data_IF_981004680299
#
_entry.id   IF_981004680299
#
_cell.length_a   1.000
_cell.length_b   1.000
_cell.length_c   1.000
_cell.angle_alpha   90.00
_cell.angle_beta   90.00
_cell.angle_gamma   90.00
#
_symmetry.space_group_name_H-M   'P 1'
#
loop_
_entity.id
_entity.type
_entity.pdbx_description
1 polymer ?
#
# COMPACT_ATOMS: atom_id res chain seq x y z
N UNK A 1 17.72 -15.94 24.13
CA UNK A 1 16.54 -15.17 23.66
C UNK A 1 15.91 -15.28 25.03
N UNK A 2 15.03 -14.27 25.50
CA UNK A 2 14.17 -13.58 26.42
C UNK A 2 13.27 -13.19 26.41
N UNK A 3 11.57 -14.00 26.37
CA UNK A 3 10.39 -14.33 26.03
C UNK A 3 9.58 -13.79 27.86
N UNK A 4 8.64 -12.87 27.49
CA UNK A 4 7.93 -12.56 28.67
C UNK A 4 6.23 -12.25 27.68
N UNK A 5 5.42 -13.11 28.49
CA UNK A 5 4.41 -13.27 28.25
C UNK A 5 3.33 -12.76 29.40
N UNK A 6 2.53 -11.87 29.09
CA UNK A 6 1.85 -11.23 30.22
C UNK A 6 -0.05 -11.80 29.33
N UNK A 7 -0.91 -12.04 30.19
CA UNK A 7 -2.47 -11.99 29.74
C UNK A 7 -2.97 -10.53 29.89
N UNK A 8 -3.61 -10.14 29.21
CA UNK A 8 -4.32 -8.72 29.21
C UNK A 8 -5.87 -8.94 29.45
N UNK A 9 -6.55 -8.20 30.18
CA UNK A 9 -8.00 -8.45 30.28
C UNK A 9 -8.85 -7.48 28.68
N UNK A 10 -7.86 -6.91 27.98
CA UNK A 10 -9.15 -6.21 26.80
C UNK A 10 -8.06 -5.79 25.79
N UNK A 11 -7.96 -4.01 25.65
CA UNK A 11 -6.90 -3.65 24.77
C UNK A 11 -6.29 -2.86 25.54
N UNK A 12 -4.43 -3.25 26.39
CA UNK A 12 -4.36 -2.73 26.65
C UNK A 12 -3.58 -1.88 26.32
N UNK A 13 -3.40 -0.70 26.71
CA UNK A 13 -2.16 0.87 26.43
C UNK A 13 -0.61 -0.10 26.57
N UNK A 14 0.11 -0.43 25.92
CA UNK A 14 1.53 -0.18 25.76
C UNK A 14 2.18 0.70 25.27
N UNK A 15 3.12 1.39 26.53
CA UNK A 15 4.50 2.16 26.30
C UNK A 15 5.57 2.06 26.08
N UNK A 16 5.90 2.04 25.32
CA UNK A 16 7.89 1.72 25.27
C UNK A 16 8.34 3.06 24.82
N UNK A 17 9.41 2.97 25.93
CA UNK A 17 10.07 4.00 26.07
C UNK A 17 11.29 4.38 25.34
N UNK A 18 11.97 2.93 25.43
CA UNK A 18 13.43 2.87 24.11
C UNK A 18 13.28 1.70 23.99
N UNK A 19 13.55 1.78 22.24
CA UNK A 19 14.12 0.44 21.98
C UNK A 19 15.62 0.55 21.08
N UNK A 20 17.23 0.19 21.97
CA UNK A 20 18.34 0.70 21.12
C UNK A 20 18.48 -0.21 19.66
N UNK A 21 17.42 -0.92 19.25
CA UNK A 21 17.43 -1.56 18.01
C UNK A 21 16.06 -1.74 17.44
N UNK A 22 16.02 -2.61 16.63
CA UNK A 22 14.94 -2.99 15.58
C UNK A 22 13.89 -3.25 16.44
N UNK A 23 12.21 -2.29 16.10
CA UNK A 23 11.21 -2.75 17.02
C UNK A 23 10.10 -3.23 15.55
N UNK A 24 9.97 -4.59 16.28
CA UNK A 24 8.99 -5.00 15.19
C UNK A 24 7.67 -4.86 16.32
N UNK A 25 6.12 -5.04 15.58
CA UNK A 25 4.98 -4.87 16.56
C UNK A 25 4.21 -5.79 15.80
N UNK A 26 3.51 -6.82 16.08
CA UNK A 26 2.67 -7.49 15.70
C UNK A 26 1.18 -7.74 16.27
N UNK A 27 0.24 -7.16 15.99
CA UNK A 27 -1.15 -7.70 16.24
C UNK A 27 -1.65 -8.56 16.23
N UNK A 28 -2.51 -9.22 16.98
CA UNK A 28 -2.91 -10.71 16.96
C UNK A 28 -4.10 -11.01 17.45
N UNK A 29 -4.89 -11.47 17.10
CA UNK A 29 -6.14 -12.20 17.54
C UNK A 29 -5.90 -12.26 19.18
N UNK A 30 -6.30 -12.22 19.95
CA UNK A 30 -6.59 -13.08 21.42
C UNK A 30 -6.17 -11.71 22.50
N UNK A 31 -5.84 -12.13 23.43
CA UNK A 31 -4.99 -11.10 25.06
C UNK A 31 -3.90 -11.78 25.59
N UNK A 32 -2.99 -11.90 24.87
CA UNK A 32 -1.76 -12.28 25.04
C UNK A 32 -1.01 -11.35 24.97
N UNK A 33 -0.19 -10.50 25.61
CA UNK A 33 0.95 -9.76 25.54
C UNK A 33 1.97 -10.46 25.28
N UNK A 34 3.52 -10.49 24.67
CA UNK A 34 4.10 -11.36 24.20
C UNK A 34 5.23 -10.66 23.95
N UNK A 35 6.71 -10.14 24.32
CA UNK A 35 7.51 -9.48 24.24
C UNK A 35 8.59 -10.42 24.15
N UNK A 36 9.54 -10.30 23.47
CA UNK A 36 10.77 -11.01 22.83
C UNK A 36 12.04 -10.14 22.63
N UNK A 37 13.46 -10.97 23.06
CA UNK A 37 14.99 -9.91 23.17
C UNK A 37 15.76 -11.05 22.62
N UNK A 38 16.55 -10.91 22.39
CA UNK A 38 17.68 -11.49 21.63
C UNK A 38 18.48 -12.28 22.57
N UNK A 39 18.53 -11.59 24.16
CA UNK A 39 19.43 -11.63 25.22
C UNK A 39 18.40 -11.61 26.64
N UNK A 40 19.16 -12.28 27.85
CA UNK A 40 18.64 -12.12 28.71
C UNK A 40 18.89 -10.55 29.58
N UNK A 41 18.21 -10.07 30.34
CA UNK A 41 18.25 -8.63 30.79
C UNK A 41 18.19 -7.65 30.05
N UNK A 42 18.19 -7.73 29.13
CA UNK A 42 17.73 -6.67 28.08
C UNK A 42 16.16 -5.76 27.95
N UNK A 43 15.21 -6.73 28.35
CA UNK A 43 14.11 -6.38 28.30
C UNK A 43 13.52 -6.12 30.13
N UNK A 44 13.34 -4.75 29.56
CA UNK A 44 12.61 -4.25 31.23
C UNK A 44 10.60 -4.15 30.82
N UNK A 45 9.67 -4.70 31.61
CA UNK A 45 8.78 -5.00 31.66
C UNK A 45 8.03 -4.13 32.94
N UNK A 46 7.21 -3.35 32.76
CA UNK A 46 6.23 -3.33 34.31
C UNK A 46 4.77 -2.73 34.26
N UNK A 47 3.82 -3.90 34.49
CA UNK A 47 2.44 -3.88 34.35
C UNK A 47 1.91 -3.15 35.63
N UNK A 48 0.95 -2.53 34.74
CA UNK A 48 -0.07 -1.82 35.88
C UNK A 48 -1.65 -1.75 35.60
N UNK A 49 -2.27 -2.90 35.85
CA UNK A 49 -3.45 -2.96 35.47
C UNK A 49 -3.56 -2.99 33.77
N UNK A 50 -4.27 -2.57 33.10
CA UNK A 50 -4.17 -1.93 31.84
C UNK A 50 -3.14 -1.97 30.79
N UNK A 51 -2.38 -1.03 31.41
CA UNK A 51 -0.84 -0.65 31.35
C UNK A 51 0.33 -1.33 31.41
N UNK A 52 1.21 -1.25 30.44
CA UNK A 52 2.04 -2.30 30.06
C UNK A 52 3.40 -1.16 29.05
N UNK A 53 4.36 -0.47 30.33
CA UNK A 53 5.48 -0.46 30.49
C UNK A 53 6.35 -1.11 29.87
N UNK A 54 7.12 -0.50 28.81
CA UNK A 54 8.40 -1.28 27.96
C UNK A 54 9.31 -0.62 27.83
N UNK A 55 11.10 -1.57 28.06
CA UNK A 55 12.15 -1.03 27.45
C UNK A 55 12.84 -2.24 26.93
N UNK A 56 13.46 -1.77 26.12
CA UNK A 56 14.64 -2.93 25.39
C UNK A 56 15.98 -2.35 25.36
N UNK A 57 16.87 -3.04 25.81
CA UNK A 57 18.48 -2.17 25.25
C UNK A 57 18.91 -2.88 23.96
N UNK A 58 17.74 -3.98 23.06
CA UNK A 58 18.61 -4.04 21.62
C UNK A 58 17.20 -4.45 20.99
N UNK A 59 16.93 -4.84 19.55
CA UNK A 59 15.83 -5.30 18.88
C UNK A 59 14.89 -5.46 19.32
N UNK A 60 13.35 -5.55 19.44
CA UNK A 60 12.41 -5.88 20.23
C UNK A 60 11.48 -6.29 19.20
N UNK A 61 10.60 -7.72 19.21
CA UNK A 61 10.01 -8.73 18.54
C UNK A 61 8.58 -8.30 19.99
N UNK A 62 7.50 -7.43 19.23
CA UNK A 62 6.29 -7.75 20.23
C UNK A 62 4.96 -8.29 20.20
N UNK A 63 4.23 -9.10 20.17
CA UNK A 63 3.22 -9.95 19.68
C UNK A 63 1.60 -9.36 21.04
N UNK A 64 1.20 -8.48 20.09
CA UNK A 64 0.13 -7.70 21.19
C UNK A 64 -1.31 -7.92 20.94
N UNK A 65 -2.17 -7.66 21.20
CA UNK A 65 -3.98 -7.82 20.96
C UNK A 65 -4.11 -6.81 19.94
N UNK A 66 -4.75 -7.08 18.87
CA UNK A 66 -4.60 -6.21 17.44
C UNK A 66 -5.91 -4.96 17.95
N UNK A 67 -6.47 -4.60 19.25
CA UNK A 67 -7.37 -3.83 19.92
C UNK A 67 -5.91 -2.72 20.38
N UNK A 68 -4.98 -3.38 20.85
CA UNK A 68 -3.92 -2.08 21.58
C UNK A 68 -4.25 -0.93 21.19
N UNK A 69 -3.48 -0.31 22.32
CA UNK A 69 -3.34 1.40 21.86
C UNK A 69 -1.49 1.40 22.27
N UNK A 70 -0.74 1.47 21.12
CA UNK A 70 0.71 1.69 21.20
C UNK A 70 1.02 2.90 21.15
N UNK A 71 2.26 3.31 22.24
CA UNK A 71 2.97 4.44 22.31
C UNK A 71 4.52 4.15 22.19
N UNK A 72 4.90 4.73 21.39
CA UNK A 72 6.65 4.38 20.98
C UNK A 72 7.29 5.60 21.52
N UNK A 73 7.98 6.22 22.15
CA UNK A 73 8.94 6.81 22.77
C UNK A 73 10.41 7.48 21.98
N UNK A 74 10.89 6.36 21.18
CA UNK A 74 12.11 6.04 20.75
C UNK A 74 12.43 4.58 20.22
N UNK A 75 12.69 4.65 19.10
CA UNK A 75 13.18 3.32 18.35
C UNK A 75 14.68 3.71 17.69
N UNK A 76 15.78 3.40 17.92
CA UNK A 76 17.24 3.32 17.25
C UNK A 76 17.75 2.65 16.45
N UNK A 77 16.33 1.69 15.72
CA UNK A 77 16.61 0.75 14.43
C UNK A 77 15.72 1.02 13.44
N UNK A 78 14.96 0.12 13.25
CA UNK A 78 13.95 0.20 11.67
C UNK A 78 12.81 -0.16 12.58
N UNK A 79 11.40 0.63 12.06
CA UNK A 79 10.04 0.25 13.06
C UNK A 79 9.47 -0.89 11.66
N UNK A 80 8.73 -1.76 12.34
CA UNK A 80 8.13 -2.83 11.43
C UNK A 80 6.30 -3.03 12.55
N UNK A 81 4.98 -2.37 12.11
CA UNK A 81 3.95 -2.07 12.59
C UNK A 81 3.46 -3.71 11.37
N UNK A 82 2.41 -4.28 12.18
CA UNK A 82 1.60 -5.11 11.22
C UNK A 82 0.23 -5.31 12.02
N UNK A 83 -0.92 -5.36 11.77
CA UNK A 83 -2.39 -6.00 11.85
C UNK A 83 -2.91 -5.66 13.16
N UNK A 84 -2.61 -3.90 13.36
CA UNK A 84 -2.90 -3.33 14.70
C UNK A 84 -4.12 -2.54 14.38
N UNK A 85 -4.94 -2.91 15.04
CA UNK A 85 -5.92 -2.28 14.33
C UNK A 85 -6.47 -0.83 15.16
N UNK A 86 -6.20 -0.88 16.56
CA UNK A 86 -5.78 0.20 17.49
C UNK A 86 -5.00 1.51 16.81
N UNK A 87 -5.09 2.38 18.07
CA UNK A 87 -4.22 3.57 17.39
C UNK A 87 -2.54 3.33 18.28
N UNK A 88 -1.66 3.61 17.01
CA UNK A 88 -0.34 3.51 17.38
C UNK A 88 0.24 5.25 17.12
N UNK A 89 1.51 5.49 18.06
CA UNK A 89 2.03 6.61 17.89
C UNK A 89 3.50 6.05 18.09
N UNK A 90 4.38 6.81 17.50
CA UNK A 90 5.75 6.92 17.22
C UNK A 90 6.25 8.22 17.57
N UNK A 91 6.90 8.82 18.61
CA UNK A 91 7.68 9.85 18.53
C UNK A 91 8.49 9.90 17.61
N UNK A 92 9.79 8.81 17.87
CA UNK A 92 11.38 9.30 17.45
C UNK A 92 11.45 7.58 16.47
N UNK A 93 11.69 7.81 15.29
CA UNK A 93 12.53 6.14 14.67
C UNK A 93 13.71 6.92 13.97
N UNK A 94 14.81 6.20 14.21
CA UNK A 94 15.85 6.47 13.23
C UNK A 94 15.65 5.99 12.50
N UNK A 95 15.53 4.83 11.62
CA UNK A 95 15.76 3.87 10.98
C UNK A 95 14.19 4.09 9.67
N UNK A 96 13.80 2.94 8.95
CA UNK A 96 12.95 2.65 8.08
C UNK A 96 11.67 2.89 9.26
N UNK A 97 10.26 2.66 8.52
CA UNK A 97 9.14 2.56 9.11
C UNK A 97 8.24 1.79 8.10
N UNK A 98 7.83 0.58 8.13
CA UNK A 98 6.98 -0.22 7.40
C UNK A 98 5.81 -0.65 8.51
N UNK A 99 4.66 0.31 7.69
CA UNK A 99 3.50 0.28 8.45
C UNK A 99 2.45 -0.56 7.46
N UNK A 100 1.51 -1.84 8.28
CA UNK A 100 1.00 -2.37 7.48
C UNK A 100 -0.22 -3.38 7.96
N UNK A 101 -1.43 -2.89 7.25
CA UNK A 101 -2.17 -3.53 7.89
C UNK A 101 -2.96 -2.78 9.39
N UNK A 102 -2.75 -1.19 9.80
CA UNK A 102 -2.98 -0.74 10.92
C UNK A 102 -4.13 0.04 10.83
N UNK A 103 -4.41 0.43 12.08
CA UNK A 103 -5.87 1.43 12.48
C UNK A 103 -5.17 2.86 12.06
N UNK A 104 -5.57 3.73 12.89
CA UNK A 104 -5.14 5.39 12.98
C UNK A 104 -3.35 5.46 13.34
N UNK A 105 -2.71 5.88 12.71
CA UNK A 105 -0.78 5.55 12.90
C UNK A 105 -0.54 7.26 12.93
N UNK A 106 0.03 7.37 13.83
CA UNK A 106 0.91 9.13 14.09
C UNK A 106 2.52 9.09 14.27
N UNK A 107 3.38 9.43 13.53
CA UNK A 107 4.59 9.49 13.95
C UNK A 107 5.11 10.95 13.63
N UNK A 108 5.93 11.28 14.50
CA UNK A 108 6.35 12.71 14.77
C UNK A 108 7.52 12.77 14.22
N UNK A 109 8.52 11.74 14.38
CA UNK A 109 9.82 12.16 13.50
C UNK A 109 10.63 10.65 12.71
N UNK A 110 10.35 10.38 11.70
CA UNK A 110 10.79 9.15 11.15
C UNK A 110 12.79 10.11 10.11
N UNK A 111 13.74 9.22 10.06
CA UNK A 111 14.52 9.79 9.96
C UNK A 111 14.93 8.99 8.83
N UNK A 112 14.78 7.66 7.76
CA UNK A 112 14.14 6.67 7.32
C UNK A 112 13.56 6.84 6.25
N UNK A 113 13.20 5.90 5.57
CA UNK A 113 12.26 5.75 4.52
C UNK A 113 10.96 5.28 5.35
N UNK A 114 9.76 5.92 4.84
CA UNK A 114 8.53 5.19 5.15
C UNK A 114 7.82 4.88 4.34
N UNK A 115 7.60 3.67 4.52
CA UNK A 115 6.53 2.72 3.57
C UNK A 115 5.12 2.28 4.90
N UNK A 116 3.91 2.22 3.78
CA UNK A 116 2.40 2.15 4.49
C UNK A 116 1.71 1.58 3.18
N UNK A 117 0.75 0.20 3.82
CA UNK A 117 0.12 -0.61 2.55
C UNK A 117 -1.05 -0.95 3.66
N UNK A 118 -2.54 -0.33 3.62
CA UNK A 118 -3.48 -0.53 4.22
C UNK A 118 -3.53 0.00 5.26
N UNK A 119 -4.17 1.29 5.62
CA UNK A 119 -3.98 1.92 7.03
C UNK A 119 -6.08 2.25 6.63
N UNK A 120 -6.28 1.77 7.81
CA UNK A 120 -8.09 1.88 8.10
C UNK A 120 -8.94 3.22 8.31
N UNK A 121 -7.62 3.76 9.52
CA UNK A 121 -7.69 5.57 9.87
C UNK A 121 -6.82 6.31 9.52
N UNK A 122 -6.60 7.20 10.17
CA UNK A 122 -5.77 8.68 9.84
C UNK A 122 -4.61 8.42 9.54
N UNK A 123 -3.59 9.20 9.01
CA UNK A 123 -1.89 8.97 8.86
C UNK A 123 -1.31 9.99 9.20
N UNK A 124 -0.89 10.34 10.15
CA UNK A 124 -0.24 11.58 10.58
C UNK A 124 1.15 11.93 11.13
N UNK A 125 1.82 11.96 9.69
CA UNK A 125 3.27 12.37 9.58
C UNK A 125 4.09 13.65 10.00
N UNK A 126 4.72 14.06 10.91
CA UNK A 126 5.32 15.26 10.76
C UNK A 126 6.35 15.26 9.95
N UNK A 127 7.66 14.63 10.00
CA UNK A 127 8.26 14.25 9.01
C UNK A 127 9.22 13.14 8.90
N UNK A 128 9.69 13.15 7.81
CA UNK A 128 9.81 12.40 6.97
C UNK A 128 11.83 12.75 6.06
N UNK A 129 12.76 11.57 6.95
CA UNK A 129 14.20 12.13 6.02
C UNK A 129 14.07 11.54 5.24
N UNK A 130 13.59 10.47 4.56
CA UNK A 130 13.85 9.96 2.95
C UNK A 130 12.95 10.05 2.18
N UNK A 131 12.17 8.72 1.56
CA UNK A 131 11.31 8.73 0.67
C UNK A 131 9.90 8.61 1.56
N UNK A 132 9.02 8.67 1.02
CA UNK A 132 7.48 8.39 1.40
C UNK A 132 6.38 7.31 0.36
N UNK A 133 6.33 6.16 0.74
CA UNK A 133 5.33 5.31 -0.37
C UNK A 133 4.26 5.26 0.36
N UNK A 134 3.29 5.62 0.45
CA UNK A 134 1.80 5.18 1.07
C UNK A 134 0.63 4.78 -0.05
N UNK A 135 0.24 3.74 0.49
CA UNK A 135 -0.10 2.86 -0.17
C UNK A 135 -1.96 2.63 0.73
N UNK A 136 -2.57 2.87 -0.30
CA UNK A 136 -4.56 2.44 0.51
C UNK A 136 -4.48 2.88 2.01
N UNK A 137 -5.34 4.13 1.79
CA UNK A 137 -5.21 4.54 3.06
C UNK A 137 -6.93 5.28 3.21
N UNK A 138 -7.78 4.63 4.06
CA UNK A 138 -8.80 5.47 3.77
C UNK A 138 -9.36 6.42 4.93
N UNK A 139 -8.41 6.74 5.70
CA UNK A 139 -8.41 8.13 6.12
C UNK A 139 -8.10 9.48 5.84
N UNK A 140 -7.87 10.14 6.87
CA UNK A 140 -6.94 11.52 6.22
C UNK A 140 -5.87 10.93 6.36
N UNK A 141 -4.87 11.41 5.22
CA UNK A 141 -3.45 11.49 5.21
C UNK A 141 -2.65 12.98 5.02
N UNK A 142 -1.65 13.51 6.32
CA UNK A 142 -1.10 14.37 6.98
C UNK A 142 -0.05 13.49 6.69
N UNK A 143 0.98 14.69 5.47
CA UNK A 143 2.74 14.04 5.50
C UNK A 143 3.31 16.16 5.77
N UNK A 144 3.69 16.63 7.15
CA UNK A 144 4.07 17.58 6.73
C UNK A 144 5.35 18.20 6.12
N UNK A 145 6.39 17.05 6.31
CA UNK A 145 7.84 17.21 5.45
C UNK A 145 8.14 16.09 5.37
N UNK A 146 8.21 16.23 3.90
CA UNK A 146 9.13 14.41 3.25
C UNK A 146 10.44 14.95 2.75
N UNK A 147 11.74 14.29 3.10
CA UNK A 147 12.72 14.51 2.79
C UNK A 147 13.34 14.78 1.07
N UNK A 148 12.55 13.79 0.94
CA UNK A 148 12.82 12.61 -0.52
C UNK A 148 12.12 13.11 -1.72
N UNK A 149 11.52 11.65 -2.04
CA UNK A 149 10.53 11.90 -3.04
C UNK A 149 9.28 11.09 -2.34
N UNK A 150 7.94 11.88 -2.93
CA UNK A 150 6.36 11.02 -2.18
C UNK A 150 5.94 9.89 -3.70
N UNK A 151 5.46 9.18 -3.11
CA UNK A 151 4.33 8.75 -4.09
C UNK A 151 3.01 7.92 -3.08
N UNK A 152 1.48 8.35 -3.69
CA UNK A 152 0.98 8.17 -2.98
C UNK A 152 -0.22 7.31 -4.25
N UNK A 153 -0.78 6.12 -3.70
CA UNK A 153 -1.46 5.19 -4.33
C UNK A 153 -3.11 5.27 -3.46
N UNK A 154 -4.18 5.23 -4.42
CA UNK A 154 -5.34 4.70 -3.45
C UNK A 154 -5.86 5.39 -1.97
N UNK A 155 -5.94 7.02 -1.52
CA UNK A 155 -6.41 7.46 -0.85
C UNK A 155 -7.59 7.91 -0.82
N UNK A 156 -8.58 7.91 0.14
CA UNK A 156 -9.81 7.72 0.15
C UNK A 156 -10.40 8.67 0.96
N UNK A 157 -9.70 9.44 1.59
CA UNK A 157 -9.06 10.81 2.31
C UNK A 157 -8.64 11.29 2.07
N UNK A 158 -9.14 12.79 2.54
CA UNK A 158 -8.06 14.45 2.25
C UNK A 158 -6.61 14.07 2.40
N UNK A 159 -6.03 14.87 1.40
CA UNK A 159 -4.41 14.27 1.94
C UNK A 159 -3.53 16.11 2.04
N UNK A 160 -2.88 16.06 2.69
CA UNK A 160 -1.99 17.24 2.86
C UNK A 160 -0.47 16.64 3.04
N UNK A 161 0.56 17.37 2.07
CA UNK A 161 1.44 16.92 1.82
C UNK A 161 2.77 17.44 1.28
N UNK A 162 4.18 18.10 2.42
CA UNK A 162 4.96 18.48 1.78
C UNK A 162 5.46 18.58 1.57
N UNK A 163 6.51 18.22 0.40
CA UNK A 163 8.21 17.43 -0.19
C UNK A 163 8.53 18.33 -0.95
N UNK A 164 9.93 17.58 -0.05
CA UNK A 164 11.34 18.46 -0.38
C UNK A 164 11.84 17.94 -2.00
N UNK A 165 11.54 16.56 -2.12
CA UNK A 165 11.86 15.83 -3.94
C UNK A 165 10.54 16.12 -4.33
N UNK A 166 10.44 15.09 -5.61
CA UNK A 166 8.98 15.06 -6.17
C UNK A 166 7.88 14.41 -5.64
N UNK A 167 6.88 15.09 -6.61
CA UNK A 167 5.76 14.30 -5.73
C UNK A 167 4.70 13.58 -6.86
N UNK A 168 4.57 11.92 -6.94
CA UNK A 168 4.05 11.26 -7.49
C UNK A 168 2.32 10.82 -7.03
N UNK A 169 1.50 11.53 -7.43
CA UNK A 169 0.13 11.23 -6.65
C UNK A 169 -1.08 10.64 -7.76
N UNK A 170 -1.98 9.46 -7.11
CA UNK A 170 -2.95 9.25 -7.59
C UNK A 170 -4.02 9.35 -6.50
N UNK A 171 -4.94 10.30 -6.82
CA UNK A 171 -5.99 10.81 -6.31
C UNK A 171 -7.61 10.10 -6.52
N UNK A 172 -8.41 9.99 -5.09
CA UNK A 172 -9.53 9.70 -5.90
C UNK A 172 -10.26 10.66 -4.45
N UNK A 173 -10.18 11.78 -4.46
CA UNK A 173 -10.68 12.58 -3.78
C UNK A 173 -12.63 12.19 -3.25
N UNK A 174 -13.13 12.47 -2.32
CA UNK A 174 -14.54 12.29 -2.43
C UNK A 174 -15.05 13.30 -2.40
N UNK A 175 -16.35 13.65 -2.79
CA UNK A 175 -17.03 14.67 -2.26
C UNK A 175 -16.94 15.55 -1.09
N UNK A 176 -16.86 16.82 -1.34
CA UNK A 176 -16.76 17.80 0.33
C UNK A 176 -14.68 17.56 0.59
N UNK A 177 -14.00 16.85 0.05
CA UNK A 177 -12.70 16.67 0.51
C UNK A 177 -11.53 17.94 -0.14
N UNK A 178 -10.92 17.90 0.76
CA UNK A 178 -9.73 18.89 0.19
C UNK A 178 -8.48 18.41 0.56
N UNK A 179 -7.94 18.72 -0.65
CA UNK A 179 -6.40 17.83 -0.91
C UNK A 179 -5.33 18.75 -0.97
N UNK A 180 -4.44 19.40 -0.50
CA UNK A 180 -3.28 20.05 -0.73
C UNK A 180 -2.12 19.36 -1.26
N UNK A 181 -1.18 19.11 -2.00
CA UNK A 181 0.22 18.57 -1.84
C UNK A 181 1.34 19.89 -3.04
N UNK A 182 2.13 19.93 -2.18
CA UNK A 182 3.17 20.93 -2.35
C UNK A 182 4.72 20.09 -2.65
N UNK A 183 5.58 20.18 -3.49
CA UNK A 183 6.68 19.63 -3.59
C UNK A 183 7.58 20.88 -4.50
N UNK A 184 8.76 20.60 -3.67
CA UNK A 184 9.88 21.50 -4.36
C UNK A 184 10.44 21.04 -5.60
N UNK A 185 10.09 19.79 -6.32
CA UNK A 185 10.35 19.00 -7.52
C UNK A 185 9.33 19.11 -8.24
N UNK A 186 8.97 18.34 -8.88
CA UNK A 186 8.20 17.89 -10.04
C UNK A 186 6.79 17.61 -9.39
N UNK A 187 5.74 17.88 -10.00
CA UNK A 187 4.51 17.02 -9.80
C UNK A 187 3.74 16.35 -10.43
N UNK A 188 3.54 15.22 -10.72
CA UNK A 188 2.73 14.13 -11.33
C UNK A 188 1.38 13.83 -10.37
N UNK A 189 -0.01 14.12 -11.03
CA UNK A 189 -0.99 13.92 -10.45
C UNK A 189 -1.67 12.79 -11.12
N UNK A 190 -2.39 12.10 -11.09
CA UNK A 190 -3.22 11.68 -11.47
C UNK A 190 -4.63 11.12 -10.78
N UNK A 191 -5.68 11.33 -11.51
CA UNK A 191 -7.20 11.89 -11.30
C UNK A 191 -8.48 10.63 -12.02
N UNK A 192 -9.02 10.11 -11.50
CA UNK A 192 -10.15 9.06 -12.21
C UNK A 192 -11.03 9.95 -13.18
N UNK A 193 -11.13 9.89 -14.26
CA UNK A 193 -11.69 10.40 -15.45
C UNK A 193 -12.96 11.17 -15.19
N UNK A 194 -13.90 9.98 -14.43
CA UNK A 194 -15.09 10.28 -13.71
C UNK A 194 -14.46 10.88 -12.42
N UNK A 195 -14.01 11.71 -12.20
CA UNK A 195 -13.83 12.97 -10.58
C UNK A 195 -14.51 13.76 -11.24
N UNK A 196 -15.36 14.36 -9.57
CA UNK A 196 -15.71 15.70 -9.80
C UNK A 196 -15.00 16.31 -8.29
N UNK A 197 -13.93 17.37 -9.33
CA UNK A 197 -12.96 17.85 -8.19
C UNK A 197 -12.82 19.12 -8.96
N UNK A 198 -12.13 20.35 -8.65
CA UNK A 198 -11.60 21.44 -8.99
C UNK A 198 -10.29 21.49 -8.58
N UNK A 199 -9.51 20.84 -9.52
CA UNK A 199 -7.80 21.20 -9.44
C UNK A 199 -7.11 22.52 -9.25
N UNK A 200 -6.90 23.03 -8.79
CA UNK A 200 -5.72 24.45 -8.95
C UNK A 200 -4.12 23.52 -8.83
N UNK A 201 -3.80 24.48 -9.69
CA UNK A 201 -2.39 24.03 -9.92
C UNK A 201 -1.56 25.32 -10.14
N UNK A 202 -0.42 25.26 -9.33
CA UNK A 202 0.83 26.44 -9.43
C UNK A 202 2.14 25.61 -9.46
N UNK A 203 2.82 26.34 -11.09
CA UNK A 203 4.05 25.24 -11.10
C UNK A 203 5.07 26.53 -11.41
N UNK A 204 6.74 26.43 -10.95
CA UNK A 204 7.05 27.29 -11.40
C UNK A 204 8.06 26.97 -12.88
N UNK A 205 7.93 25.82 -13.02
CA UNK A 205 8.44 25.23 -14.28
C UNK A 205 7.17 25.29 -15.61
N UNK A 206 6.65 23.98 -16.29
CA UNK A 206 6.28 23.89 -17.20
C UNK A 206 4.51 23.05 -16.35
N UNK A 207 3.41 23.74 -17.02
CA UNK A 207 2.32 23.15 -16.82
C UNK A 207 1.43 22.39 -17.66
N UNK A 208 1.31 20.97 -17.37
CA UNK A 208 0.55 20.01 -18.35
C UNK A 208 -0.43 19.25 -18.04
N UNK A 209 -1.32 20.12 -18.95
CA UNK A 209 -3.06 20.38 -18.36
C UNK A 209 -3.48 19.05 -19.80
N UNK A 210 -4.74 18.41 -18.84
CA UNK A 210 -5.25 17.32 -19.71
C UNK A 210 -6.54 17.95 -20.31
N UNK A 211 -5.99 17.37 -21.50
CA UNK A 211 -6.81 17.81 -22.82
C UNK A 211 -8.16 18.02 -22.43
N UNK A 212 -9.24 19.12 -22.93
CA UNK A 212 -10.62 19.37 -22.75
C UNK A 212 -11.73 18.29 -23.19
N UNK A 213 -12.63 17.90 -22.62
CA UNK A 213 -13.48 16.97 -23.06
C UNK A 213 -14.83 17.41 -22.20
N UNK A 214 -16.12 16.62 -22.81
CA UNK A 214 -17.45 17.07 -21.96
C UNK A 214 -17.51 17.17 -20.62
N UNK A 215 -16.34 16.55 -19.85
CA UNK A 215 -16.39 16.34 -18.27
C UNK A 215 -15.27 17.28 -17.84
N UNK A 216 -14.22 17.89 -18.65
CA UNK A 216 -13.04 18.64 -18.16
C UNK A 216 -13.07 19.72 -18.50
N UNK A 217 -13.51 20.86 -18.33
CA UNK A 217 -13.09 22.04 -18.14
C UNK A 217 -11.79 22.95 -17.89
N UNK A 218 -11.02 23.10 -18.83
CA UNK A 218 -9.88 24.31 -18.01
C UNK A 218 -10.50 25.52 -18.04
N UNK A 219 -10.77 26.72 -16.99
CA UNK A 219 -10.77 27.01 -16.75
C UNK A 219 -10.26 28.70 -16.70
N UNK A 220 -9.10 28.50 -16.70
CA UNK A 220 -7.78 29.41 -16.58
C UNK A 220 -6.75 28.62 -16.61
N UNK A 221 -5.50 29.48 -16.54
CA UNK A 221 -4.31 28.88 -16.11
C UNK A 221 -4.48 28.85 -14.86
N UNK A 222 -3.95 27.16 -14.94
CA UNK A 222 -3.99 26.28 -13.90
C UNK A 222 -5.20 25.91 -13.42
N UNK A 223 -6.22 26.64 -13.47
CA UNK A 223 -7.65 25.77 -13.17
C UNK A 223 -8.45 24.80 -14.08
N UNK A 224 -8.42 23.45 -13.78
CA UNK A 224 -9.26 22.44 -14.34
C UNK A 224 -10.37 21.99 -13.39
N UNK A 225 -11.50 21.80 -13.77
CA UNK A 225 -12.83 21.60 -13.33
C UNK A 225 -12.97 20.27 -14.10
N UNK A 226 -13.27 19.07 -12.96
CA UNK A 226 -13.74 17.78 -13.50
C UNK A 226 -15.51 17.52 -12.73
N UNK A 227 -15.87 16.99 -13.68
CA UNK A 227 -17.55 17.14 -13.37
C UNK A 227 -18.21 18.08 -12.30
N UNK A 228 -18.87 18.10 -11.41
CA UNK A 228 -19.60 18.95 -10.94
C UNK A 228 -18.89 19.93 -9.99
N UNK A 229 -17.51 19.42 -10.12
CA UNK A 229 -16.56 20.38 -8.93
C UNK A 229 -16.61 20.24 -7.66
N UNK A 230 -17.16 18.61 -7.07
CA UNK A 230 -17.71 18.77 -5.44
C UNK A 230 -16.10 18.48 -4.65
N UNK A 231 -15.12 18.37 -5.10
CA UNK A 231 -13.61 17.94 -4.21
C UNK A 231 -13.06 19.16 -4.99
N UNK A 232 -12.29 19.69 -3.67
CA UNK A 232 -11.01 20.40 -4.02
C UNK A 232 -9.24 19.91 -4.07
N UNK A 233 -8.61 20.17 -5.10
CA UNK A 233 -7.82 19.81 -4.91
C UNK A 233 -6.52 20.73 -5.18
N UNK A 234 -5.51 21.11 -4.76
CA UNK A 234 -4.36 22.16 -4.80
C UNK A 234 -3.21 21.31 -4.61
N UNK A 235 -2.31 21.40 -6.19
CA UNK A 235 -1.40 21.22 -6.47
C UNK A 235 -0.44 22.32 -6.76
N UNK A 236 1.28 22.36 -5.87
CA UNK A 236 2.22 23.16 -5.82
C UNK A 236 3.37 22.38 -6.41
N UNK A 237 4.21 23.27 -7.63
CA UNK A 237 5.40 22.37 -7.94
C UNK A 237 6.48 23.72 -7.87
N UNK A 238 7.38 23.62 -7.74
CA UNK A 238 8.84 24.20 -7.94
C UNK A 238 9.11 24.33 -8.84
N UNK A 239 9.15 22.97 -9.77
CA UNK A 239 9.41 22.23 -11.02
C UNK A 239 8.36 21.93 -11.90
N UNK A 240 8.13 21.38 -12.68
CA UNK A 240 7.16 20.85 -13.68
C UNK A 240 6.19 20.28 -13.00
N UNK A 241 4.33 20.77 -13.52
CA UNK A 241 3.76 20.05 -13.12
C UNK A 241 2.72 19.42 -14.22
N UNK A 242 2.20 18.21 -13.78
CA UNK A 242 1.62 17.21 -14.91
C UNK A 242 0.26 16.53 -13.97
N UNK A 243 -0.64 17.29 -15.05
CA UNK A 243 -2.03 16.62 -14.70
C UNK A 243 -2.80 15.61 -15.31
N UNK A 244 -2.96 14.06 -14.86
CA UNK A 244 -3.16 13.23 -16.08
C UNK A 244 -4.55 12.92 -15.36
N UNK A 245 -5.57 12.50 -16.27
CA UNK A 245 -7.01 12.08 -16.04
C UNK A 245 -7.20 10.79 -16.88
N UNK A 246 -7.53 9.67 -16.07
CA UNK A 246 -8.01 8.27 -16.54
C UNK A 246 -8.93 8.60 -17.17
N UNK A 247 -9.34 8.06 -18.39
CA UNK A 247 -10.54 7.73 -19.20
C UNK A 247 -11.64 6.36 -18.88
N UNK A 248 -12.84 7.29 -18.38
CA UNK A 248 -14.07 6.35 -18.05
C UNK A 248 -13.71 4.97 -18.66
N UNK A 249 -13.00 4.06 -18.23
CA UNK A 249 -13.71 2.32 -18.34
C UNK A 249 -12.10 1.81 -19.24
N UNK A 250 -11.09 2.83 -19.07
CA UNK A 250 -9.76 2.29 -19.23
C UNK A 250 -8.82 1.73 -18.21
N UNK A 251 -9.46 0.37 -17.50
CA UNK A 251 -8.25 0.02 -16.65
C UNK A 251 -6.95 -0.71 -17.27
N UNK A 252 -6.79 -0.25 -18.39
CA UNK A 252 -5.31 -0.10 -18.82
C UNK A 252 -4.44 1.10 -18.68
N UNK A 253 -4.98 1.98 -18.11
CA UNK A 253 -3.96 3.21 -17.46
C UNK A 253 -3.72 2.49 -16.14
N UNK A 254 -4.14 1.72 -15.39
CA UNK A 254 -3.16 1.18 -14.31
C UNK A 254 -2.15 -0.13 -14.70
N UNK A 255 -1.68 -0.16 -16.33
CA UNK A 255 -1.51 -1.64 -16.73
C UNK A 255 0.12 -1.66 -16.65
N UNK A 256 0.59 -0.04 -16.49
CA UNK A 256 1.67 -0.06 -16.08
C UNK A 256 2.28 -0.63 -14.88
N UNK A 257 1.75 0.02 -13.65
CA UNK A 257 1.92 -0.77 -12.56
C UNK A 257 1.95 -2.13 -12.23
N UNK A 258 1.10 -2.80 -12.82
CA UNK A 258 0.62 -4.10 -12.86
C UNK A 258 1.88 -5.21 -12.54
N UNK A 259 2.75 -4.67 -13.41
CA UNK A 259 4.16 -5.50 -13.39
C UNK A 259 5.05 -5.13 -11.99
N UNK A 260 4.97 -4.27 -11.85
CA UNK A 260 5.46 -3.76 -10.78
C UNK A 260 4.66 -4.25 -9.00
N UNK A 261 3.49 -3.92 -9.30
CA UNK A 261 2.64 -4.49 -8.20
C UNK A 261 2.68 -6.02 -8.23
N UNK A 262 2.68 -6.87 -9.27
CA UNK A 262 2.78 -8.29 -9.29
C UNK A 262 4.21 -8.78 -8.35
N UNK A 263 5.63 -8.03 -9.75
CA UNK A 263 6.48 -8.08 -8.67
C UNK A 263 6.48 -7.96 -7.17
N UNK A 264 6.25 -7.27 -6.84
CA UNK A 264 6.28 -6.10 -5.54
C UNK A 264 5.66 -7.53 -4.47
N UNK A 265 4.55 -8.06 -4.56
CA UNK A 265 3.78 -8.91 -4.39
C UNK A 265 4.23 -10.26 -4.31
N UNK A 266 4.92 -10.46 -5.36
CA UNK A 266 5.79 -11.62 -5.67
C UNK A 266 7.20 -12.23 -4.59
N UNK A 267 7.98 -10.87 -4.95
CA UNK A 267 8.92 -10.60 -4.02
C UNK A 267 8.41 -10.47 -2.11
N UNK A 268 7.20 -10.04 -2.02
CA UNK A 268 7.05 -9.93 -0.70
C UNK A 268 6.83 -11.44 -0.24
N UNK A 269 5.84 -12.51 -0.85
CA UNK A 269 5.11 -13.09 -0.75
C UNK A 269 6.50 -14.74 -0.51
N UNK A 270 7.83 -14.27 -1.47
CA UNK A 270 8.63 -15.32 -1.35
C UNK A 270 9.54 -14.88 -0.30
N UNK A 271 9.86 -13.75 -0.04
CA UNK A 271 10.67 -13.13 1.57
C UNK A 271 9.44 -13.73 2.95
N UNK A 272 8.37 -13.96 2.51
CA UNK A 272 7.45 -14.40 3.85
C UNK A 272 7.51 -16.42 3.72
N UNK A 273 7.84 -16.42 2.70
CA UNK A 273 7.98 -18.24 2.29
C UNK A 273 9.51 -18.25 2.86
N UNK A 274 10.44 -17.70 2.93
CA UNK A 274 12.08 -17.67 3.17
C UNK A 274 11.62 -17.46 5.06
N UNK A 275 10.90 -16.66 5.31
CA UNK A 275 10.87 -16.25 6.69
C UNK A 275 10.66 -17.86 7.59
N UNK A 276 9.58 -18.46 6.89
CA UNK A 276 8.86 -19.38 7.09
C UNK A 276 9.14 -20.81 7.08
N UNK A 277 10.11 -21.23 6.11
CA UNK A 277 10.96 -22.27 6.10
C UNK A 277 12.41 -22.40 6.89
N UNK A 278 13.09 -20.76 7.03
CA UNK A 278 13.95 -20.26 8.23
C UNK A 278 13.16 -21.03 9.75
N UNK A 279 12.32 -20.53 10.32
CA UNK A 279 11.16 -21.01 11.32
C UNK A 279 11.27 -22.30 11.22
N UNK A 280 11.27 -23.01 10.28
CA UNK A 280 10.73 -24.48 10.26
C UNK A 280 11.76 -25.52 10.36
N UNK A 281 13.08 -24.86 10.41
CA UNK A 281 14.18 -25.40 10.10
C UNK A 281 14.67 -26.48 9.11
N UNK A 282 14.59 -25.90 8.15
CA UNK A 282 14.98 -26.36 6.95
C UNK A 282 15.58 -25.66 6.14
N UNK A 283 16.56 -25.42 6.65
CA UNK A 283 18.16 -24.83 6.20
C UNK A 283 18.59 -25.94 4.74
N UNK A 284 18.33 -27.03 4.48
CA UNK A 284 18.65 -27.65 3.97
C UNK A 284 18.08 -28.05 2.18
N UNK A 285 16.73 -26.70 2.00
CA UNK A 285 16.35 -27.55 0.87
C UNK A 285 16.82 -26.09 0.02
N UNK A 286 17.91 -26.46 -1.29
CA UNK A 286 18.53 -25.61 -1.87
C UNK A 286 17.63 -25.26 -3.23
N UNK A 287 16.49 -24.31 -2.77
CA UNK A 287 15.43 -23.85 -3.70
C UNK A 287 16.39 -22.89 -4.16
N UNK A 288 16.77 -22.59 -5.34
CA UNK A 288 17.54 -21.66 -6.06
C UNK A 288 16.62 -20.43 -6.07
N UNK A 289 16.45 -20.24 -5.45
CA UNK A 289 15.26 -19.07 -5.06
C UNK A 289 15.21 -17.92 -6.47
N UNK A 290 16.65 -17.17 -6.54
CA UNK A 290 17.47 -16.55 -7.39
C UNK A 290 16.34 -16.98 -8.86
N UNK A 291 16.66 -18.23 -9.25
CA UNK A 291 16.64 -18.81 -10.34
C UNK A 291 14.78 -18.63 -10.32
N UNK A 292 14.57 -18.95 -9.70
CA UNK A 292 12.74 -19.13 -9.22
C UNK A 292 11.83 -17.61 -9.79
N UNK A 293 12.74 -16.48 -8.99
CA UNK A 293 12.24 -15.62 -9.22
C UNK A 293 12.52 -14.77 -10.73
N UNK A 294 13.67 -15.42 -10.97
CA UNK A 294 14.11 -14.69 -12.42
C UNK A 294 13.25 -15.49 -13.83
N UNK A 295 12.55 -16.79 -13.38
CA UNK A 295 11.52 -17.64 -14.38
C UNK A 295 9.73 -16.72 -13.96
N UNK A 296 9.48 -16.36 -12.29
CA UNK A 296 8.39 -15.93 -12.61
C UNK A 296 8.35 -14.69 -12.99
N UNK A 297 9.64 -13.52 -13.28
CA UNK A 297 9.67 -12.28 -13.28
C UNK A 297 9.57 -12.26 -14.67
N UNK A 298 10.27 -13.30 -15.66
CA UNK A 298 10.20 -13.52 -16.79
C UNK A 298 9.09 -14.10 -17.70
N UNK A 299 8.36 -14.82 -16.91
CA UNK A 299 6.72 -15.28 -17.15
C UNK A 299 5.84 -14.04 -17.50
N UNK A 300 6.04 -12.99 -16.31
CA UNK A 300 4.66 -12.08 -16.29
C UNK A 300 4.66 -10.79 -16.86
N UNK A 301 6.37 -10.76 -16.82
CA UNK A 301 6.78 -10.03 -18.40
C UNK A 301 6.41 -10.23 -19.99
N UNK A 302 6.24 -11.54 -20.09
CA UNK A 302 5.75 -12.10 -21.41
C UNK A 302 4.09 -11.99 -21.28
N UNK A 303 3.15 -12.17 -20.30
CA UNK A 303 1.97 -12.04 -19.83
C UNK A 303 1.40 -10.78 -20.54
N UNK A 304 2.14 -10.04 -20.02
CA UNK A 304 1.83 -8.34 -19.63
C UNK A 304 1.73 -8.05 -20.81
N UNK A 305 3.05 -8.54 -21.81
CA UNK A 305 3.13 -8.17 -23.38
C UNK A 305 2.06 -8.82 -24.32
N UNK A 306 2.00 -10.01 -23.76
CA UNK A 306 0.83 -10.92 -24.55
C UNK A 306 -0.41 -9.84 -24.46
N UNK A 307 -1.27 -9.50 -23.36
CA UNK A 307 -2.14 -8.76 -23.17
C UNK A 307 -2.37 -7.27 -23.57
N UNK A 308 -1.09 -6.84 -23.99
CA UNK A 308 -1.24 -5.40 -24.40
C UNK A 308 -1.09 -5.54 -25.98
N UNK A 309 -0.64 -6.57 -26.52
CA UNK A 309 -0.68 -6.55 -27.94
C UNK A 309 -2.27 -7.36 -28.44
N UNK A 310 -2.87 -7.77 -27.71
CA UNK A 310 -4.14 -8.23 -27.72
C UNK A 310 -5.68 -6.89 -27.74
N UNK A 311 -5.04 -5.75 -27.90
CA UNK A 311 -6.48 -4.71 -27.91
C UNK A 311 -6.24 -4.21 -29.07
N UNK A 312 -6.29 -4.50 -30.18
CA UNK A 312 -6.14 -4.02 -31.50
C UNK A 312 -6.67 -4.66 -32.51
N UNK A 313 -8.27 -4.28 -33.21
CA UNK A 313 -9.08 -5.07 -33.86
C UNK A 313 -10.04 -5.76 -33.68
N UNK A 314 -11.09 -5.16 -32.93
CA UNK A 314 -12.62 -5.84 -33.01
C UNK A 314 -13.10 -4.90 -34.53
N UNK A 315 -13.62 -5.35 -35.74
CA UNK A 315 -14.68 -5.17 -36.75
C UNK A 315 -15.84 -5.12 -36.38
N UNK A 316 -16.30 -4.15 -36.88
CA UNK A 316 -17.51 -3.72 -37.12
C UNK A 316 -18.61 -4.93 -37.83
N UNK A 317 -19.35 -5.80 -37.12
CA UNK A 317 -20.72 -6.07 -38.21
C UNK A 317 -21.59 -6.81 -37.53
N UNK A 318 -22.63 -6.35 -37.70
CA UNK A 318 -24.13 -5.76 -38.00
C UNK A 318 -25.17 -6.71 -37.18
N UNK A 319 -26.14 -6.78 -36.40
CA UNK A 319 -27.62 -6.71 -36.17
C UNK A 319 -27.77 -8.69 -36.07
N UNK A 320 -28.88 -8.49 -34.69
CA UNK A 320 -30.26 -8.44 -34.91
C UNK A 320 -30.48 -9.41 -33.76
N UNK A 321 -31.68 -8.22 -33.02
CA UNK A 321 -32.50 -8.81 -32.40
C UNK A 321 -32.80 -9.97 -31.44
N UNK A 322 -33.09 -9.47 -29.96
CA UNK A 322 -33.87 -10.71 -29.37
C UNK A 322 -34.28 -10.61 -27.39
N UNK A 323 -34.41 -9.77 -26.83
CA UNK A 323 -35.31 -10.23 -25.69
C UNK A 323 -34.74 -10.65 -24.06
N UNK A 324 -34.67 -9.51 -23.59
CA UNK A 324 -35.36 -9.89 -21.99
C UNK A 324 -34.73 -10.70 -20.84
N UNK A 325 -33.84 -9.79 -19.95
CA UNK A 325 -33.73 -10.27 -18.37
C UNK A 325 -33.08 -11.38 -18.43
N UNK A 326 -32.01 -11.09 -17.21
CA UNK A 326 -32.11 -10.91 -15.58
C UNK A 326 -30.67 -10.94 -14.98
N UNK A 327 -30.90 -10.18 -13.94
CA UNK A 327 -29.92 -9.50 -12.89
C UNK A 327 -29.26 -10.25 -11.98
N UNK A 328 -28.60 -11.21 -11.89
CA UNK A 328 -28.04 -11.93 -10.93
C UNK A 328 -26.79 -12.70 -11.77
N UNK A 329 -25.77 -12.51 -11.83
CA UNK A 329 -24.65 -13.74 -12.42
C UNK A 329 -22.89 -13.20 -12.90
N UNK A 330 -23.04 -11.90 -12.33
CA UNK A 330 -21.24 -11.03 -12.46
C UNK A 330 -20.43 -11.45 -11.56
N UNK A 331 -20.20 -11.92 -10.68
CA UNK A 331 -19.29 -12.97 -9.90
C UNK A 331 -18.90 -14.22 -10.19
N UNK A 332 -19.85 -14.95 -10.86
CA UNK A 332 -19.33 -16.20 -11.47
C UNK A 332 -18.49 -16.79 -12.60
N UNK A 333 -18.48 -15.54 -13.44
CA UNK A 333 -18.26 -15.48 -15.07
C UNK A 333 -16.70 -15.25 -14.84
N UNK A 334 -16.44 -14.41 -14.02
CA UNK A 334 -14.51 -14.12 -14.17
C UNK A 334 -13.63 -15.59 -13.68
N UNK A 335 -14.45 -15.94 -12.30
CA UNK A 335 -13.48 -17.35 -11.82
C UNK A 335 -13.57 -18.16 -13.07
N UNK A 336 -15.03 -18.82 -13.65
CA UNK A 336 -14.81 -19.87 -14.78
C UNK A 336 -13.95 -19.52 -15.87
N UNK A 337 -14.15 -17.99 -16.12
CA UNK A 337 -13.22 -17.73 -17.47
C UNK A 337 -11.40 -17.80 -16.86
N UNK A 338 -10.77 -17.49 -16.15
CA UNK A 338 -10.18 -18.15 -15.39
C UNK A 338 -9.29 -19.56 -15.18
N UNK A 339 -10.37 -20.37 -14.87
CA UNK A 339 -10.12 -21.59 -14.48
C UNK A 339 -10.10 -22.55 -16.06
N UNK A 340 -11.05 -21.69 -17.18
CA UNK A 340 -10.77 -22.38 -18.51
C UNK A 340 -9.27 -21.87 -19.32
N UNK A 341 -8.70 -20.58 -18.68
CA UNK A 341 -7.77 -20.10 -19.53
C UNK A 341 -6.26 -21.17 -18.68
N UNK A 342 -6.13 -21.59 -17.28
CA UNK A 342 -5.46 -22.34 -16.49
C UNK A 342 -5.61 -23.74 -17.41
N UNK A 343 -6.74 -24.62 -18.11
CA UNK A 343 -6.90 -25.83 -18.15
C UNK A 343 -6.35 -25.67 -19.68
N UNK A 344 -6.83 -24.42 -20.33
CA UNK A 344 -6.41 -24.41 -21.94
C UNK A 344 -4.35 -24.27 -21.81
N UNK A 345 -4.36 -23.68 -20.60
CA UNK A 345 -2.31 -23.63 -20.51
C UNK A 345 -1.63 -25.34 -20.36
N UNK A 346 -2.40 -26.03 -19.74
CA UNK A 346 -2.59 -27.25 -19.80
C UNK A 346 -2.65 -28.23 -20.87
N UNK A 347 -3.62 -28.22 -22.24
CA UNK A 347 -4.06 -28.83 -23.06
C UNK A 347 -2.94 -28.19 -24.06
N UNK A 348 -2.46 -26.87 -24.59
CA UNK A 348 -0.86 -26.83 -25.09
C UNK A 348 0.29 -26.74 -24.59
N UNK A 349 0.43 -27.46 -23.52
CA UNK A 349 1.52 -28.14 -22.89
C UNK A 349 3.07 -27.02 -22.53
N UNK A 350 2.05 -25.84 -21.81
CA UNK A 350 2.47 -24.83 -21.20
C UNK A 350 2.62 -24.92 -20.39
N UNK A 351 2.31 -25.57 -19.10
CA UNK A 351 1.79 -25.55 -17.66
C UNK A 351 1.94 -27.42 -17.62
N UNK A 352 2.81 -27.97 -16.42
CA UNK A 352 2.27 -29.14 -16.54
C UNK A 352 0.80 -28.98 -15.07
N UNK A 353 0.49 -30.83 -15.13
CA UNK A 353 -0.46 -31.27 -13.89
C UNK A 353 -0.33 -30.31 -12.61
N UNK A 354 0.67 -30.50 -12.50
CA UNK A 354 1.19 -30.13 -10.48
C UNK A 354 1.07 -28.02 -10.62
N UNK A 355 1.50 -27.38 -11.64
CA UNK A 355 1.37 -26.39 -12.08
C UNK A 355 -0.26 -25.64 -12.17
N UNK A 356 -0.63 -26.85 -12.53
CA UNK A 356 -1.72 -26.25 -12.85
C UNK A 356 -3.24 -26.26 -11.28
N UNK A 357 -2.66 -27.22 -11.01
CA UNK A 357 -3.46 -27.90 -9.68
C UNK A 357 -2.98 -26.69 -8.38
N UNK A 358 -2.29 -25.99 -8.34
CA UNK A 358 -1.54 -25.04 -7.81
C UNK A 358 -2.13 -23.74 -8.42
N UNK A 359 -1.98 -23.77 -9.37
CA UNK A 359 -2.97 -22.29 -9.80
C UNK A 359 -4.35 -22.38 -9.81
N UNK A 360 -5.04 -23.54 -10.20
CA UNK A 360 -6.50 -23.92 -9.86
C UNK A 360 -7.10 -23.46 -7.98
N UNK A 361 -6.17 -24.12 -7.29
CA UNK A 361 -6.00 -23.96 -5.65
C UNK A 361 -6.29 -22.45 -5.37
N UNK A 362 -5.09 -21.35 -5.99
CA UNK A 362 -4.61 -20.30 -5.59
C UNK A 362 -6.09 -19.31 -6.10
N UNK A 363 -6.80 -19.71 -6.99
CA UNK A 363 -8.16 -18.89 -7.72
C UNK A 363 -9.04 -19.57 -6.59
N UNK A 364 -9.07 -20.29 -6.23
CA UNK A 364 -10.23 -21.06 -5.33
C UNK A 364 -10.44 -20.14 -4.13
N UNK A 365 -9.21 -20.22 -3.62
CA UNK A 365 -8.79 -19.23 -1.91
C UNK A 365 -8.85 -17.74 -2.28
N UNK A 366 -8.95 -17.39 -3.41
CA UNK A 366 -9.39 -15.49 -4.30
C UNK A 366 -10.44 -15.13 -4.26
N UNK A 367 -11.46 -16.38 -4.51
CA UNK A 367 -12.87 -16.03 -4.65
C UNK A 367 -13.93 -16.29 -3.25
#
# INVERSE_FOLDING_TARGET
>A
METLTLETKGSPQVRIKTIDGDLRLVGQAGRVFEAQAPAKGQLMVRQEGEQIDLSCQAGCLIFLPAASQVEVDSVGGDLHLTGLVGQARFNHVEGDARLRRAGAVSVESLDGDLSVDKIKGDLRVQAVGGEAEVRDVHGDLHLQGVGGDLRLRLIEGSVEADVSGDASVRLSPPQGSHSRIQAAGDVTAWLPGDVSAVVRMTALGDLLLPKPSEHVAVEGPGVVRCGSGSASVELSSGGDLSLRLGGVGSESVWGVDLEEEITARVNTSMAEMEASLEELGLDSVDIDSERLGNRVRKAIARAVRAASRGGGQVGTSTETEGGLRSTAGAKTAAGEQERLAVLRMVEEGKINTEEAEVLLQALEDAG
#
